data_IF_755039566484
#
_entry.id   IF_755039566484
#
_cell.length_a   1.000
_cell.length_b   1.000
_cell.length_c   1.000
_cell.angle_alpha   90.00
_cell.angle_beta   90.00
_cell.angle_gamma   90.00
#
_symmetry.space_group_name_H-M   'P 1'
#
loop_
_entity.id
_entity.type
_entity.pdbx_description
1 polymer ?
#
# COMPACT_ATOMS: atom_id res chain seq x y z
N UNK A 1 8.78 -14.68 -4.17
CA UNK A 1 8.54 -15.61 -5.99
C UNK A 1 7.29 -15.57 -6.41
N UNK A 2 7.24 -16.20 -7.07
CA UNK A 2 6.13 -16.46 -7.91
C UNK A 2 6.54 -17.71 -9.39
N UNK A 3 4.73 -18.27 -9.57
CA UNK A 3 5.47 -19.57 -9.98
C UNK A 3 5.93 -19.40 -11.72
N UNK A 4 5.87 -18.29 -12.33
CA UNK A 4 6.22 -18.16 -13.21
C UNK A 4 7.28 -18.76 -14.09
N UNK A 5 8.48 -17.79 -13.43
CA UNK A 5 10.05 -17.50 -13.58
C UNK A 5 10.25 -18.73 -12.91
N UNK A 6 9.69 -19.63 -12.06
CA UNK A 6 10.45 -20.11 -10.96
C UNK A 6 11.40 -21.93 -11.62
N UNK A 7 12.59 -22.55 -10.94
CA UNK A 7 13.11 -23.00 -11.61
C UNK A 7 12.23 -24.36 -11.51
N UNK A 8 12.53 -25.48 -12.91
CA UNK A 8 11.82 -26.88 -12.94
C UNK A 8 12.01 -27.51 -11.84
N UNK A 9 12.87 -27.31 -10.97
CA UNK A 9 13.41 -28.36 -10.71
C UNK A 9 12.62 -28.25 -9.10
N UNK A 10 11.95 -27.36 -8.79
CA UNK A 10 11.07 -27.08 -7.58
C UNK A 10 9.73 -27.79 -7.86
N UNK A 11 9.40 -29.25 -7.41
CA UNK A 11 8.09 -29.52 -7.75
C UNK A 11 6.84 -29.02 -7.17
N UNK A 12 7.03 -28.01 -6.27
CA UNK A 12 5.92 -27.54 -5.44
C UNK A 12 5.60 -26.11 -6.46
N UNK A 13 6.36 -25.59 -6.70
CA UNK A 13 6.32 -24.37 -8.02
C UNK A 13 5.68 -25.43 -9.57
N UNK A 14 6.33 -26.50 -9.92
CA UNK A 14 5.69 -27.11 -11.24
C UNK A 14 4.33 -27.81 -10.30
N UNK A 15 3.68 -27.72 -9.52
CA UNK A 15 2.43 -28.15 -8.68
C UNK A 15 1.70 -27.23 -8.91
N UNK A 16 2.02 -25.60 -8.68
CA UNK A 16 1.07 -24.77 -8.72
C UNK A 16 0.87 -24.03 -10.39
N UNK A 17 2.06 -24.41 -11.10
CA UNK A 17 2.10 -24.34 -12.54
C UNK A 17 0.64 -25.05 -13.03
N UNK A 18 0.59 -26.36 -12.70
CA UNK A 18 -0.37 -27.22 -13.47
C UNK A 18 -1.77 -26.90 -12.69
N UNK A 19 -2.12 -26.28 -11.63
CA UNK A 19 -3.11 -25.88 -11.17
C UNK A 19 -3.54 -23.97 -11.90
N UNK A 20 -2.35 -23.62 -11.97
CA UNK A 20 -2.89 -23.10 -12.89
C UNK A 20 -3.20 -23.31 -14.59
N UNK A 21 -2.30 -24.25 -15.63
CA UNK A 21 -2.77 -25.00 -16.30
C UNK A 21 -4.29 -25.50 -16.08
N UNK A 22 -4.88 -26.24 -15.20
CA UNK A 22 -6.09 -26.59 -15.31
C UNK A 22 -7.14 -25.53 -15.29
N UNK A 23 -7.06 -24.32 -13.99
CA UNK A 23 -7.61 -23.15 -14.35
C UNK A 23 -8.14 -22.16 -15.49
N UNK A 24 -6.83 -22.35 -16.24
CA UNK A 24 -6.81 -21.62 -17.76
C UNK A 24 -7.94 -22.73 -18.35
N UNK A 25 -7.79 -23.78 -18.41
CA UNK A 25 -8.84 -24.73 -19.27
C UNK A 25 -9.58 -24.63 -19.30
N UNK A 26 -10.06 -24.29 -17.76
CA UNK A 26 -11.76 -24.27 -16.93
C UNK A 26 -11.80 -22.73 -18.16
N UNK A 27 -11.40 -21.40 -17.87
CA UNK A 27 -11.49 -20.06 -18.03
C UNK A 27 -11.99 -20.25 -19.48
N UNK A 28 -10.83 -21.14 -20.38
CA UNK A 28 -11.16 -21.03 -21.88
C UNK A 28 -12.56 -22.00 -22.19
N UNK A 29 -13.42 -23.09 -21.39
CA UNK A 29 -14.62 -23.48 -21.61
C UNK A 29 -15.25 -23.06 -20.95
N UNK A 30 -15.23 -21.82 -20.49
CA UNK A 30 -16.35 -20.88 -19.75
C UNK A 30 -16.97 -19.78 -20.83
N UNK A 31 -16.61 -19.75 -22.20
CA UNK A 31 -16.86 -19.21 -22.43
C UNK A 31 -16.68 -17.28 -22.30
N UNK A 32 -16.22 -16.80 -21.48
CA UNK A 32 -16.31 -15.58 -20.45
C UNK A 32 -15.49 -14.67 -21.40
N UNK A 33 -15.81 -13.56 -21.46
CA UNK A 33 -16.08 -12.41 -22.10
C UNK A 33 -15.38 -11.37 -21.50
N UNK A 34 -14.48 -11.40 -20.21
CA UNK A 34 -13.72 -10.49 -19.44
C UNK A 34 -13.36 -11.03 -17.85
N UNK A 35 -12.08 -11.26 -17.77
CA UNK A 35 -11.34 -11.33 -16.30
C UNK A 35 -11.56 -10.32 -15.66
N UNK A 36 -12.31 -9.95 -14.02
CA UNK A 36 -12.42 -8.74 -13.49
C UNK A 36 -10.75 -9.46 -12.40
N UNK A 37 -9.85 -8.79 -12.13
CA UNK A 37 -8.72 -8.72 -11.15
C UNK A 37 -9.12 -7.96 -10.01
N UNK A 38 -9.04 -8.18 -9.12
CA UNK A 38 -9.03 -7.64 -7.32
C UNK A 38 -7.81 -7.95 -7.10
N UNK A 39 -6.71 -6.95 -6.99
CA UNK A 39 -5.34 -7.40 -6.62
C UNK A 39 -4.97 -6.86 -5.73
N UNK A 40 -4.52 -7.61 -3.95
CA UNK A 40 -3.71 -6.75 -3.25
C UNK A 40 -2.22 -6.47 -3.23
N UNK A 41 -1.55 -6.66 -4.57
CA UNK A 41 -0.30 -6.56 -4.76
C UNK A 41 -0.08 -5.38 -5.65
N UNK A 42 -1.22 -4.36 -5.59
CA UNK A 42 -1.32 -2.91 -6.15
C UNK A 42 -2.07 -2.63 -5.04
N UNK A 43 -1.12 -1.83 -4.36
CA UNK A 43 -1.92 -1.07 -3.07
C UNK A 43 -2.50 0.09 -3.47
N UNK A 44 -3.29 0.74 -2.64
CA UNK A 44 -3.68 2.21 -3.24
C UNK A 44 -3.72 2.96 -1.88
N UNK A 45 -3.72 4.61 -1.99
CA UNK A 45 -3.78 5.19 -0.75
C UNK A 45 -5.13 6.15 -0.99
N UNK A 46 -5.24 6.66 -1.79
CA UNK A 46 -6.49 7.38 -2.84
C UNK A 46 -7.54 7.12 -3.17
N UNK A 47 -8.59 6.15 -2.57
CA UNK A 47 -9.53 6.03 -3.54
C UNK A 47 -9.23 4.34 -3.82
N UNK A 48 -10.03 3.99 -4.41
CA UNK A 48 -9.72 2.41 -5.68
C UNK A 48 -8.77 3.27 -6.79
N UNK A 49 -8.24 2.41 -7.52
CA UNK A 49 -7.85 2.82 -8.94
C UNK A 49 -8.31 1.62 -9.72
N UNK A 50 -8.14 1.78 -11.29
CA UNK A 50 -9.01 0.70 -12.09
C UNK A 50 -7.73 0.95 -13.21
N UNK A 51 -7.70 0.13 -13.72
CA UNK A 51 -6.60 0.00 -14.96
C UNK A 51 -7.70 0.42 -15.93
N UNK A 52 -7.09 1.38 -17.24
CA UNK A 52 -7.86 2.04 -18.26
C UNK A 52 -7.11 2.38 -18.86
N UNK A 53 -5.87 2.20 -19.28
CA UNK A 53 -5.25 1.90 -20.52
C UNK A 53 -5.30 0.75 -21.37
N UNK A 54 -5.24 1.17 -22.65
CA UNK A 54 -6.25 -0.06 -23.08
C UNK A 54 -4.96 -1.54 -23.39
N UNK A 55 -3.87 -1.12 -23.73
CA UNK A 55 -2.92 -1.49 -23.74
C UNK A 55 -1.29 -1.71 -22.80
N UNK A 56 -1.44 -1.84 -21.91
CA UNK A 56 -0.69 -1.90 -20.79
C UNK A 56 0.59 -2.63 -20.65
N UNK A 57 1.90 -1.67 -21.17
CA UNK A 57 3.05 -3.08 -21.72
C UNK A 57 4.54 -2.33 -21.18
N UNK A 58 4.59 -3.25 -20.59
CA UNK A 58 5.99 -3.01 -19.71
C UNK A 58 6.88 -4.66 -19.41
N UNK A 59 7.48 -4.72 -18.40
CA UNK A 59 8.40 -5.37 -17.99
C UNK A 59 8.55 -5.81 -16.49
N UNK A 60 7.93 -6.50 -16.53
CA UNK A 60 8.21 -6.79 -14.57
C UNK A 60 9.21 -7.44 -13.92
N UNK A 61 9.62 -7.10 -13.05
CA UNK A 61 11.15 -7.33 -12.68
C UNK A 61 10.70 -7.92 -10.61
N UNK A 62 10.29 -8.97 -10.36
CA UNK A 62 10.26 -8.92 -8.55
C UNK A 62 11.54 -8.57 -8.11
N UNK A 63 11.57 -7.43 -7.45
CA UNK A 63 12.11 -6.68 -6.55
C UNK A 63 13.41 -7.22 -5.34
N UNK A 64 12.52 -8.67 -5.20
CA UNK A 64 12.82 -8.92 -3.95
C UNK A 64 13.93 -10.55 -4.56
N UNK A 65 13.36 -10.97 -5.63
CA UNK A 65 13.78 -11.86 -6.58
C UNK A 65 14.18 -12.16 -7.83
N UNK A 66 14.66 -10.98 -7.93
CA UNK A 66 15.48 -10.27 -9.44
C UNK A 66 16.55 -11.11 -10.04
N UNK A 67 16.58 -12.14 -9.65
CA UNK A 67 17.33 -13.10 -10.08
C UNK A 67 16.99 -14.07 -10.84
N UNK A 68 15.50 -14.23 -10.52
CA UNK A 68 15.12 -15.01 -11.74
C UNK A 68 14.58 -14.72 -13.40
N UNK A 69 14.43 -12.89 -12.66
CA UNK A 69 14.47 -12.94 -14.42
C UNK A 69 13.51 -11.62 -14.10
N UNK A 70 13.01 -11.58 -16.00
CA UNK A 70 11.82 -10.33 -15.81
C UNK A 70 11.31 -11.18 -16.73
N UNK A 71 9.39 -10.61 -16.53
CA UNK A 71 8.43 -11.12 -17.11
C UNK A 71 7.80 -9.57 -18.58
N UNK A 72 8.39 -9.85 -19.77
CA UNK A 72 7.87 -9.02 -20.48
C UNK A 72 5.96 -9.14 -20.28
N UNK A 73 5.30 -8.23 -20.63
CA UNK A 73 3.99 -8.37 -20.47
C UNK A 73 3.48 -6.98 -21.75
N UNK A 74 2.21 -7.37 -22.08
CA UNK A 74 1.47 -6.75 -23.06
C UNK A 74 0.11 -7.13 -22.71
N UNK A 75 -0.70 -6.44 -21.76
CA UNK A 75 -2.56 -6.53 -21.88
C UNK A 75 -3.04 -5.98 -22.61
N UNK A 76 -4.16 -6.70 -22.55
CA UNK A 76 -5.41 -6.11 -23.65
C UNK A 76 -6.90 -5.85 -22.12
N UNK A 77 -7.39 -4.41 -22.05
CA UNK A 77 -8.15 -4.24 -21.33
C UNK A 77 -8.97 -3.57 -21.74
N UNK A 78 -10.32 -3.74 -21.23
CA UNK A 78 -11.66 -3.40 -21.30
C UNK A 78 -12.03 -2.08 -20.71
N UNK A 79 -11.48 -0.75 -21.32
CA UNK A 79 -11.34 -0.11 -20.81
C UNK A 79 -13.06 0.66 -20.65
N UNK A 80 -13.97 0.22 -21.32
CA UNK A 80 -15.08 0.59 -20.88
C UNK A 80 -15.17 0.06 -19.94
N UNK A 81 -15.55 -1.06 -19.50
CA UNK A 81 -15.72 -1.99 -18.12
C UNK A 81 -15.58 -1.04 -16.95
N UNK A 82 -13.87 -0.76 -17.25
CA UNK A 82 -13.04 0.16 -16.50
C UNK A 82 -13.94 1.32 -16.11
N UNK A 83 -14.19 1.89 -17.11
CA UNK A 83 -15.17 3.10 -16.55
C UNK A 83 -16.38 3.37 -16.14
N UNK A 84 -17.25 1.71 -16.66
CA UNK A 84 -18.86 1.63 -15.65
C UNK A 84 -18.51 1.22 -14.44
N UNK A 85 -17.14 0.70 -14.34
CA UNK A 85 -17.18 0.02 -12.66
C UNK A 85 -16.61 1.40 -12.00
N UNK A 86 -15.67 2.41 -12.02
CA UNK A 86 -15.69 3.50 -12.15
C UNK A 86 -17.00 4.59 -11.09
N UNK A 87 -17.52 4.35 -12.25
CA UNK A 87 -18.86 4.69 -12.30
C UNK A 87 -20.05 4.78 -10.78
N UNK A 88 -19.88 3.02 -11.44
CA UNK A 88 -20.59 2.09 -10.54
C UNK A 88 -20.15 2.57 -9.59
N UNK A 89 -18.89 2.44 -8.71
CA UNK A 89 -18.48 2.90 -7.60
C UNK A 89 -18.84 4.11 -7.22
N UNK A 90 -19.05 5.47 -7.96
CA UNK A 90 -19.31 6.33 -7.55
C UNK A 90 -20.51 6.71 -6.66
N UNK A 91 -21.30 6.08 -7.53
CA UNK A 91 -23.00 5.88 -7.57
C UNK A 91 -23.21 5.29 -6.65
N UNK A 92 -22.30 4.40 -5.60
CA UNK A 92 -22.37 4.12 -3.93
C UNK A 92 -21.22 4.64 -3.15
N UNK A 93 -21.12 5.81 -3.70
CA UNK A 93 -20.43 6.66 -2.38
C UNK A 93 -18.95 6.39 -2.27
N UNK A 94 -18.03 5.77 -3.24
CA UNK A 94 -16.68 4.93 -3.29
C UNK A 94 -16.00 6.31 -3.86
N UNK A 95 -15.22 6.54 -3.23
CA UNK A 95 -13.92 7.48 -4.35
C UNK A 95 -13.24 6.17 -4.67
N UNK A 96 -13.04 6.47 -6.43
CA UNK A 96 -12.38 5.81 -7.32
C UNK A 96 -11.82 6.56 -8.64
N UNK A 97 -11.26 6.03 -9.27
CA UNK A 97 -10.69 6.52 -10.48
C UNK A 97 -10.08 5.48 -11.41
N UNK A 98 -10.09 6.22 -12.25
CA UNK A 98 -9.75 5.09 -13.83
C UNK A 98 -7.98 5.85 -13.67
N UNK A 99 -7.28 4.58 -13.62
CA UNK A 99 -5.40 4.74 -14.52
C UNK A 99 -4.90 4.74 -15.53
N UNK A 100 -5.53 5.71 -16.64
CA UNK A 100 -5.25 5.96 -17.80
C UNK A 100 -3.65 6.16 -18.42
N UNK A 101 -2.43 6.53 -17.39
CA UNK A 101 -1.12 6.75 -17.38
C UNK A 101 -0.22 5.70 -18.70
N UNK A 102 0.04 5.51 -19.73
CA UNK A 102 1.09 4.93 -20.87
C UNK A 102 2.31 5.04 -19.86
N UNK A 103 2.44 3.63 -19.80
CA UNK A 103 3.91 3.86 -18.87
C UNK A 103 3.62 3.05 -17.50
N UNK A 104 2.20 2.95 -16.96
CA UNK A 104 1.77 2.61 -15.29
C UNK A 104 2.17 1.22 -15.25
N UNK A 105 3.03 1.00 -13.99
CA UNK A 105 3.55 -0.47 -13.67
C UNK A 105 2.28 -1.15 -13.37
N UNK A 106 2.29 -2.41 -14.15
CA UNK A 106 1.35 -3.15 -13.59
C UNK A 106 2.03 -4.12 -12.41
N UNK A 107 1.33 -4.49 -11.09
CA UNK A 107 1.77 -5.07 -9.94
C UNK A 107 1.90 -6.66 -10.23
N UNK A 108 2.88 -7.14 -9.85
CA UNK A 108 3.38 -8.42 -10.31
C UNK A 108 2.09 -9.80 -10.30
N UNK A 109 1.77 -9.42 -8.97
CA UNK A 109 0.83 -10.66 -9.15
C UNK A 109 -0.62 -10.60 -10.11
N UNK A 110 -0.72 -9.60 -10.92
CA UNK A 110 -1.82 -9.36 -12.03
C UNK A 110 -1.10 -9.67 -13.33
N UNK A 111 0.37 -9.65 -13.33
CA UNK A 111 1.11 -9.97 -14.44
C UNK A 111 1.26 -11.80 -14.61
N UNK A 112 1.41 -11.95 -12.96
CA UNK A 112 2.03 -13.11 -13.14
C UNK A 112 0.18 -14.00 -13.54
N UNK A 113 -0.48 -13.74 -12.37
CA UNK A 113 -1.45 -14.49 -13.19
C UNK A 113 -2.52 -14.71 -14.67
N UNK A 114 -2.17 -13.33 -15.28
CA UNK A 114 -2.68 -13.06 -16.70
C UNK A 114 -2.07 -13.87 -17.44
N UNK A 115 -0.29 -13.76 -17.03
CA UNK A 115 0.47 -14.58 -18.08
C UNK A 115 0.20 -16.19 -17.60
N UNK A 116 -0.42 -16.28 -16.76
CA UNK A 116 -0.73 -17.90 -16.48
C UNK A 116 -2.44 -18.50 -16.69
N UNK A 117 -2.97 -17.93 -16.44
CA UNK A 117 -4.68 -17.85 -16.88
C UNK A 117 -5.22 -17.29 -18.07
N UNK A 118 -4.68 -16.53 -18.94
CA UNK A 118 -4.98 -15.79 -20.22
C UNK A 118 -3.42 -15.28 -21.15
N UNK A 119 -2.62 -16.36 -21.25
CA UNK A 119 -1.38 -16.25 -22.44
C UNK A 119 -1.20 -15.52 -23.37
N UNK A 120 -2.52 -15.47 -23.97
CA UNK A 120 -2.53 -15.47 -25.35
C UNK A 120 -3.70 -13.52 -25.48
N UNK A 121 -3.64 -13.12 -24.27
CA UNK A 121 -4.78 -11.93 -24.09
C UNK A 121 -5.93 -12.30 -24.62
N UNK A 122 -6.53 -13.21 -25.07
CA UNK A 122 -7.87 -13.41 -26.13
C UNK A 122 -9.15 -13.03 -25.10
N UNK A 123 -8.81 -12.93 -24.06
CA UNK A 123 -10.34 -12.53 -22.88
C UNK A 123 -9.49 -11.28 -22.65
N UNK A 124 -10.00 -9.56 -22.67
CA UNK A 124 -9.91 -8.50 -21.89
C UNK A 124 -10.24 -8.83 -20.69
N UNK A 125 -9.28 -7.83 -19.98
CA UNK A 125 -9.17 -7.81 -18.12
C UNK A 125 -9.75 -6.36 -17.84
N UNK A 126 -9.69 -6.53 -16.64
CA UNK A 126 -10.05 -5.24 -15.72
C UNK A 126 -9.18 -4.96 -14.35
N UNK A 127 -8.37 -4.56 -13.88
CA UNK A 127 -7.13 -4.35 -12.54
C UNK A 127 -7.87 -3.32 -12.27
N UNK A 128 -8.03 -4.08 -10.55
CA UNK A 128 -8.62 -2.90 -9.09
C UNK A 128 -7.84 -3.04 -8.50
N UNK A 129 -7.42 -1.75 -7.69
CA UNK A 129 -6.22 -2.02 -6.91
C UNK A 129 -7.23 -2.14 -5.32
N UNK A 130 -5.99 -2.50 -4.48
CA UNK A 130 -6.99 -2.56 -3.28
C UNK A 130 -6.50 -1.67 -1.90
N UNK A 131 -7.76 -0.47 -1.96
CA UNK A 131 -7.17 0.61 -0.59
C UNK A 131 -6.79 0.27 0.47
N UNK A 132 -5.50 0.57 0.29
CA UNK A 132 -4.93 0.05 2.22
C UNK A 132 -5.60 0.54 3.43
N UNK A 133 -6.57 1.54 3.54
CA UNK A 133 -7.26 1.92 4.24
C UNK A 133 -8.68 1.27 4.42
N UNK A 134 -9.44 0.72 3.07
CA UNK A 134 -10.66 0.29 2.81
C UNK A 134 -10.54 -0.73 3.90
N UNK A 135 -11.98 -1.04 4.65
CA UNK A 135 -12.35 -1.71 5.70
C UNK A 135 -13.17 -2.82 4.70
N UNK A 136 -13.73 -3.55 5.95
CA UNK A 136 -14.60 -4.62 5.19
C UNK A 136 -16.05 -4.27 4.17
N UNK A 137 -16.84 -3.14 4.95
CA UNK A 137 -17.89 -2.42 4.62
C UNK A 137 -17.31 -1.47 3.63
N UNK A 138 -16.49 -1.06 2.96
CA UNK A 138 -16.07 -0.59 1.84
C UNK A 138 -15.88 -1.41 0.74
N UNK A 139 -14.77 -2.66 1.34
CA UNK A 139 -14.90 -3.46 0.15
C UNK A 139 -16.06 -4.34 -0.22
N UNK A 140 -16.58 -4.49 0.25
CA UNK A 140 -18.06 -4.91 0.36
C UNK A 140 -18.59 -4.21 -1.21
N UNK A 141 -19.01 -2.96 -0.72
CA UNK A 141 -19.14 -1.98 -1.56
C UNK A 141 -18.69 -1.81 -2.93
N UNK A 142 -17.56 -1.54 -2.85
CA UNK A 142 -16.88 -2.03 -4.06
C UNK A 142 -16.79 -3.15 -5.09
N UNK A 143 -16.96 -4.12 -4.46
CA UNK A 143 -17.42 -5.30 -4.69
C UNK A 143 -18.78 -5.84 -5.61
N UNK A 144 -19.76 -5.00 -4.74
CA UNK A 144 -21.60 -4.62 -5.00
C UNK A 144 -21.17 -4.21 -6.52
N UNK A 145 -20.42 -2.77 -6.35
CA UNK A 145 -20.56 -1.93 -7.72
C UNK A 145 -19.69 -2.73 -8.55
N UNK A 146 -19.02 -3.14 -8.85
CA UNK A 146 -18.34 -4.25 -9.72
C UNK A 146 -19.46 -5.49 -9.96
N UNK A 147 -20.50 -5.86 -9.26
CA UNK A 147 -21.49 -6.47 -9.42
C UNK A 147 -22.41 -5.95 -10.58
N UNK A 148 -22.42 -5.05 -10.15
CA UNK A 148 -23.74 -3.62 -10.93
C UNK A 148 -23.17 -3.63 -12.44
N UNK A 149 -21.68 -3.36 -13.05
CA UNK A 149 -21.41 -2.56 -13.95
C UNK A 149 -21.41 -4.26 -14.53
N UNK A 150 -21.16 -5.42 -14.02
CA UNK A 150 -21.29 -6.71 -14.61
C UNK A 150 -22.46 -7.01 -14.94
N UNK A 151 -23.83 -6.52 -14.41
CA UNK A 151 -24.72 -6.84 -15.04
C UNK A 151 -25.55 -5.67 -16.02
N UNK A 152 -25.02 -4.37 -15.94
CA UNK A 152 -25.25 -3.49 -16.69
C UNK A 152 -24.57 -4.13 -18.29
N UNK A 153 -23.59 -4.34 -18.19
CA UNK A 153 -22.76 -4.80 -19.43
C UNK A 153 -23.24 -5.89 -20.11
N UNK A 154 -24.06 -6.77 -19.43
CA UNK A 154 -24.80 -8.25 -19.68
C UNK A 154 -23.44 -9.04 -20.20
N UNK A 155 -22.20 -8.67 -19.80
CA UNK A 155 -21.04 -9.37 -20.14
C UNK A 155 -20.56 -11.16 -18.84
N UNK A 156 -20.29 -12.01 -19.71
CA UNK A 156 -20.15 -13.27 -18.89
C UNK A 156 -18.81 -12.73 -18.43
N UNK A 157 -18.47 -12.65 -16.83
CA UNK A 157 -17.06 -12.10 -16.10
C UNK A 157 -16.86 -13.27 -15.41
N UNK A 158 -15.84 -13.76 -15.25
CA UNK A 158 -14.64 -14.29 -14.16
C UNK A 158 -13.85 -13.44 -13.21
N UNK A 159 -14.54 -13.57 -12.19
CA UNK A 159 -13.68 -12.78 -11.14
C UNK A 159 -12.42 -13.87 -10.41
N UNK A 160 -11.13 -13.24 -10.35
CA UNK A 160 -10.21 -13.21 -10.12
C UNK A 160 -9.49 -12.22 -9.18
N UNK A 161 -9.33 -12.84 -8.20
CA UNK A 161 -8.64 -12.30 -6.70
C UNK A 161 -6.68 -13.09 -6.49
N UNK A 162 -6.41 -12.10 -6.41
CA UNK A 162 -4.45 -12.28 -6.07
C UNK A 162 -4.46 -11.69 -5.00
N UNK A 163 -4.14 -12.74 -3.64
CA UNK A 163 -3.93 -12.50 -2.50
C UNK A 163 -2.43 -13.55 -2.15
N UNK A 164 -2.42 -13.75 -0.98
CA UNK A 164 -1.47 -14.50 0.15
C UNK A 164 -2.12 -14.99 0.98
N UNK A 165 -2.28 -16.69 1.12
CA UNK A 165 -2.64 -16.96 2.38
C UNK A 165 -1.58 -16.67 3.44
N UNK A 166 -1.01 -17.34 4.15
CA UNK A 166 0.18 -17.09 5.19
C UNK A 166 1.54 -16.56 4.41
N UNK A 167 1.79 -15.10 4.76
CA UNK A 167 3.39 -14.85 3.85
C UNK A 167 4.52 -14.15 4.19
N UNK A 168 4.49 -14.76 5.55
CA UNK A 168 6.06 -15.40 6.13
C UNK A 168 6.99 -15.68 5.24
N UNK A 169 7.62 -15.77 4.64
CA UNK A 169 8.48 -16.09 3.97
C UNK A 169 9.92 -16.16 4.86
N UNK A 170 10.79 -17.28 4.35
CA UNK A 170 12.41 -17.51 4.39
C UNK A 170 13.18 -16.18 4.36
N UNK A 171 14.26 -15.82 5.53
CA UNK A 171 14.91 -14.74 4.91
C UNK A 171 16.67 -14.81 4.60
N UNK A 172 16.39 -16.43 4.35
CA UNK A 172 17.73 -16.43 3.69
C UNK A 172 17.12 -17.90 2.94
N UNK A 173 18.42 -18.42 1.63
CA UNK A 173 18.02 -19.13 0.35
C UNK A 173 17.34 -20.19 0.85
N UNK A 174 16.78 -21.20 0.63
CA UNK A 174 16.30 -22.73 0.93
C UNK A 174 15.99 -23.04 -0.17
N UNK A 175 16.59 -24.93 -0.55
CA UNK A 175 16.44 -25.68 -1.20
C UNK A 175 15.26 -26.18 -1.58
N UNK A 176 14.83 -26.02 -2.75
CA UNK A 176 13.64 -26.67 -3.01
C UNK A 176 12.78 -27.51 -2.37
N UNK A 177 13.81 -28.76 -2.44
CA UNK A 177 13.37 -29.95 -1.22
C UNK A 177 13.58 -29.62 0.00
N UNK A 178 13.59 -28.74 0.63
CA UNK A 178 13.39 -28.04 2.14
C UNK A 178 12.44 -27.27 2.13
N UNK A 179 11.73 -26.61 0.98
CA UNK A 179 10.91 -25.52 1.22
C UNK A 179 9.75 -26.16 1.88
N UNK A 180 9.01 -25.32 2.99
CA UNK A 180 7.83 -25.68 4.04
C UNK A 180 7.31 -24.49 4.03
N UNK A 181 5.96 -24.78 4.60
CA UNK A 181 5.30 -23.31 4.98
C UNK A 181 6.06 -23.17 6.35
N UNK A 182 6.33 -21.94 6.10
CA UNK A 182 7.47 -21.17 7.55
C UNK A 182 6.93 -21.95 9.05
N UNK A 183 5.83 -21.82 9.74
CA UNK A 183 5.30 -22.69 10.78
C UNK A 183 4.29 -24.00 10.58
N UNK A 184 4.29 -24.66 11.48
CA UNK A 184 3.23 -25.71 11.30
C UNK A 184 1.48 -24.52 11.66
N UNK A 185 1.74 -23.50 12.74
CA UNK A 185 0.58 -22.64 12.65
C UNK A 185 -0.19 -22.34 11.56
N UNK A 186 1.14 -21.03 10.93
CA UNK A 186 0.52 -20.92 9.36
C UNK A 186 -0.05 -21.99 8.15
N UNK A 187 0.34 -23.06 8.39
CA UNK A 187 0.20 -24.52 7.19
C UNK A 187 -1.32 -24.77 8.17
N UNK A 188 -1.51 -25.10 9.62
CA UNK A 188 -3.08 -25.51 9.73
C UNK A 188 -4.09 -24.54 9.39
N UNK A 189 -3.76 -23.05 9.62
CA UNK A 189 -4.50 -22.02 9.31
C UNK A 189 -5.01 -22.22 7.61
N UNK A 190 -3.94 -21.74 6.64
CA UNK A 190 -3.89 -22.32 5.11
C UNK A 190 -4.39 -23.68 5.12
N UNK A 191 -4.43 -24.57 5.52
CA UNK A 191 -5.76 -25.68 5.22
C UNK A 191 -6.41 -25.60 5.55
N UNK A 192 -7.06 -24.59 7.06
CA UNK A 192 -8.30 -24.84 6.75
C UNK A 192 -9.39 -23.76 6.69
N UNK A 193 -8.56 -22.87 5.51
CA UNK A 193 -9.43 -21.59 4.73
C UNK A 193 -9.51 -22.54 3.01
N UNK A 194 -8.39 -23.79 2.35
CA UNK A 194 -8.51 -24.30 1.49
C UNK A 194 -9.56 -25.45 1.41
N UNK A 195 -10.40 -25.80 3.02
CA UNK A 195 -11.26 -26.59 3.53
C UNK A 195 -12.75 -25.77 3.40
N UNK A 196 -12.55 -24.65 3.59
CA UNK A 196 -13.50 -24.16 2.97
C UNK A 196 -13.99 -23.60 1.97
N UNK A 197 -13.18 -23.70 1.05
CA UNK A 197 -13.00 -23.02 -0.53
C UNK A 197 -13.16 -24.52 -0.79
N UNK A 198 -12.45 -25.40 -0.80
CA UNK A 198 -12.89 -26.51 -1.35
C UNK A 198 -14.38 -27.15 -0.86
N UNK A 199 -14.77 -27.02 0.14
CA UNK A 199 -16.13 -26.96 0.25
C UNK A 199 -17.41 -26.20 -0.01
N UNK A 200 -16.98 -24.92 -0.84
CA UNK A 200 -17.86 -24.22 -1.23
C UNK A 200 -17.96 -22.93 -0.75
N UNK A 201 -17.49 -22.79 0.84
CA UNK A 201 -18.30 -22.06 1.83
C UNK A 201 -17.54 -20.86 1.72
N UNK A 202 -17.39 -20.21 0.30
CA UNK A 202 -16.92 -18.79 0.26
C UNK A 202 -17.28 -17.77 1.43
N UNK A 203 -18.48 -17.74 1.68
CA UNK A 203 -19.07 -16.69 2.81
C UNK A 203 -18.41 -16.81 4.24
N UNK A 204 -18.25 -17.83 4.65
CA UNK A 204 -17.72 -18.65 5.78
C UNK A 204 -16.64 -18.12 6.03
N UNK A 205 -15.85 -18.54 4.95
CA UNK A 205 -14.43 -17.83 5.09
C UNK A 205 -14.40 -16.37 5.33
N UNK A 206 -14.97 -15.41 4.44
CA UNK A 206 -15.28 -14.01 4.51
C UNK A 206 -15.59 -13.94 5.90
N UNK A 207 -16.24 -14.68 6.35
CA UNK A 207 -16.38 -14.06 8.38
C UNK A 207 -15.33 -15.09 8.67
N UNK A 208 -15.25 -15.33 8.50
CA UNK A 208 -14.18 -16.22 9.55
C UNK A 208 -12.49 -15.85 9.45
N UNK A 209 -12.41 -15.19 8.53
CA UNK A 209 -11.20 -14.14 8.55
C UNK A 209 -10.60 -12.95 8.84
N UNK A 210 -11.74 -12.68 9.84
CA UNK A 210 -11.64 -11.69 11.11
C UNK A 210 -10.79 -12.07 12.09
N UNK A 211 -11.42 -14.07 12.32
CA UNK A 211 -10.61 -14.54 13.23
C UNK A 211 -8.83 -14.82 12.88
N UNK A 212 -8.90 -15.41 11.78
CA UNK A 212 -7.37 -15.73 10.88
C UNK A 212 -6.68 -14.80 11.06
N UNK A 213 -7.12 -13.38 10.78
CA UNK A 213 -5.98 -12.61 10.53
C UNK A 213 -5.01 -12.10 11.98
N UNK A 214 -6.11 -12.53 13.03
CA UNK A 214 -5.41 -12.76 14.46
C UNK A 214 -4.19 -13.46 14.46
N UNK A 215 -4.43 -14.89 13.63
CA UNK A 215 -3.35 -16.12 14.27
C UNK A 215 -2.25 -16.55 12.83
N UNK A 216 -2.64 -16.08 12.07
CA UNK A 216 -1.37 -16.01 10.98
C UNK A 216 -1.01 -14.60 10.33
N UNK A 217 0.30 -14.49 10.24
CA UNK A 217 0.93 -13.36 9.46
C UNK A 217 0.50 -13.37 7.69
N UNK A 218 -0.52 -12.50 7.55
CA UNK A 218 -0.83 -11.81 6.03
C UNK A 218 -0.37 -10.28 6.19
N UNK A 219 -0.13 -9.83 4.99
CA UNK A 219 0.27 -8.61 4.74
C UNK A 219 -0.77 -7.51 5.72
N UNK A 220 -0.33 -6.86 6.51
CA UNK A 220 -1.60 -5.99 7.27
C UNK A 220 -2.48 -5.40 6.40
N UNK A 221 -1.91 -4.64 5.29
CA UNK A 221 -2.41 -3.95 4.28
C UNK A 221 -3.47 -4.22 3.61
N UNK A 222 -3.51 -5.41 3.01
CA UNK A 222 -4.38 -6.30 2.03
C UNK A 222 -5.07 -7.13 2.95
N UNK A 223 -4.69 -7.73 4.18
CA UNK A 223 -5.86 -8.47 4.77
C UNK A 223 -6.52 -9.38 4.09
N UNK A 224 -7.61 -10.04 4.18
CA UNK A 224 -8.52 -10.86 3.71
C UNK A 224 -9.39 -10.19 2.75
N UNK A 225 -9.20 -8.80 2.25
CA UNK A 225 -9.89 -8.05 1.73
C UNK A 225 -10.49 -9.06 0.22
N UNK A 226 -9.33 -9.84 -0.17
CA UNK A 226 -9.87 -10.41 -1.60
C UNK A 226 -10.91 -11.39 -1.55
N UNK A 227 -10.97 -11.59 -0.22
CA UNK A 227 -11.86 -13.02 0.25
C UNK A 227 -13.47 -12.41 0.26
N UNK A 228 -13.25 -10.68 0.84
CA UNK A 228 -14.41 -9.92 1.04
C UNK A 228 -15.32 -9.58 -0.35
N UNK A 229 -14.56 -8.70 -1.30
CA UNK A 229 -14.59 -8.89 -1.91
C UNK A 229 -15.35 -9.63 -3.18
N UNK A 230 -14.47 -11.09 -3.37
CA UNK A 230 -14.84 -12.50 -4.05
C UNK A 230 -16.55 -12.63 -3.51
N UNK A 231 -16.48 -12.60 -2.24
CA UNK A 231 -17.96 -13.14 -1.60
C UNK A 231 -18.91 -11.90 -1.92
N UNK A 232 -18.50 -11.17 -1.68
CA UNK A 232 -19.96 -9.94 -2.10
C UNK A 232 -19.80 -9.22 -3.49
N UNK A 233 -19.10 -9.22 -4.84
CA UNK A 233 -19.28 -9.55 -6.13
C UNK A 233 -20.37 -10.87 -6.56
N UNK A 234 -20.26 -12.32 -5.60
CA UNK A 234 -20.84 -13.25 -5.82
C UNK A 234 -22.41 -13.14 -4.81
N UNK A 235 -22.68 -12.11 -4.12
CA UNK A 235 -23.96 -11.72 -3.09
C UNK A 235 -23.81 -12.73 -2.18
N UNK A 236 -22.79 -11.97 -1.66
CA UNK A 236 -22.49 -13.30 0.05
C UNK A 236 -23.41 -14.44 0.40
N UNK A 237 -22.94 -15.55 -0.26
CA UNK A 237 -22.87 -16.88 -0.41
C UNK A 237 -22.56 -17.72 -0.37
N UNK A 238 -22.62 -19.52 -0.24
CA UNK A 238 -22.15 -20.42 0.03
C UNK A 238 -21.90 -21.60 -0.75
N UNK A 239 -22.90 -20.55 -1.88
CA UNK A 239 -23.08 -22.01 -3.19
C UNK A 239 -22.14 -22.09 -4.24
N UNK A 240 -21.14 -22.81 -4.12
CA UNK A 240 -20.48 -22.84 -5.04
C UNK A 240 -19.52 -24.41 -4.82
N UNK A 241 -19.09 -25.12 -5.71
CA UNK A 241 -18.07 -26.24 -6.13
C UNK A 241 -16.80 -25.59 -6.37
N UNK A 242 -16.64 -26.12 -5.06
CA UNK A 242 -14.62 -25.71 -4.85
C UNK A 242 -14.04 -26.69 -5.12
N UNK A 243 -12.70 -26.22 -5.59
CA UNK A 243 -12.01 -27.10 -6.57
C UNK A 243 -10.55 -26.35 -5.89
N UNK A 244 -9.72 -27.11 -4.71
CA UNK A 244 -8.06 -26.70 -5.14
C UNK A 244 -7.67 -27.61 -5.44
N UNK A 245 -6.73 -26.99 -6.57
CA UNK A 245 -6.48 -27.17 -7.91
C UNK A 245 -4.60 -27.20 -7.38
N UNK A 246 -4.17 -26.70 -6.44
CA UNK A 246 -2.56 -26.84 -5.74
C UNK A 246 -3.05 -25.95 -4.80
N UNK A 247 -2.14 -26.55 -3.74
CA UNK A 247 -1.48 -25.64 -2.40
C UNK A 247 0.09 -26.53 -2.36
N UNK A 248 1.10 -25.28 -2.23
CA UNK A 248 1.89 -25.69 -1.91
C UNK A 248 3.00 -24.65 -1.27
N UNK A 249 4.31 -24.88 -0.77
CA UNK A 249 5.36 -23.80 -0.06
C UNK A 249 5.98 -23.26 -1.01
N UNK A 250 5.93 -22.01 -1.29
CA UNK A 250 6.45 -20.98 -2.01
C UNK A 250 7.86 -20.47 -1.16
N UNK A 251 8.68 -20.46 -0.98
CA UNK A 251 9.76 -19.91 -0.02
C UNK A 251 9.31 -19.50 1.52
N UNK A 252 8.29 -20.27 2.08
CA UNK A 252 8.34 -20.39 3.52
C UNK A 252 6.70 -19.70 3.56
N UNK A 253 6.24 -19.08 2.35
CA UNK A 253 4.76 -18.86 1.89
C UNK A 253 4.09 -19.50 1.14
N UNK A 254 2.12 -19.69 1.91
CA UNK A 254 1.66 -20.87 1.43
C UNK A 254 0.88 -20.16 0.02
N UNK A 255 1.00 -20.76 -1.15
CA UNK A 255 0.80 -20.56 -2.13
C UNK A 255 -0.62 -21.59 -2.48
N UNK A 256 -1.54 -21.30 -3.27
CA UNK A 256 -2.77 -21.77 -4.11
C UNK A 256 -3.34 -21.40 -5.22
N UNK A 257 -4.11 -22.70 -5.96
CA UNK A 257 -4.76 -22.07 -7.48
C UNK A 257 -6.39 -23.04 -6.39
N UNK A 258 -7.27 -22.14 -6.85
CA UNK A 258 -8.30 -22.50 -6.11
C UNK A 258 -9.42 -22.20 -7.36
N UNK A 259 -10.11 -22.95 -7.67
CA UNK A 259 -11.64 -22.54 -9.13
C UNK A 259 -12.78 -22.49 -7.69
N UNK A 260 -13.71 -21.55 -7.98
CA UNK A 260 -15.06 -21.74 -7.32
C UNK A 260 -16.16 -21.45 -8.65
N UNK A 261 -16.74 -22.60 -8.56
CA UNK A 261 -17.96 -22.64 -10.07
C UNK A 261 -19.38 -22.72 -9.04
N UNK A 262 -20.28 -21.88 -9.39
CA UNK A 262 -21.26 -21.81 -9.04
C UNK A 262 -22.17 -22.94 -8.79
N UNK A 263 -23.08 -23.36 -7.77
CA UNK A 263 -23.83 -24.40 -7.69
C UNK A 263 -25.36 -24.02 -7.28
N UNK A 264 -26.68 -25.33 -7.83
CA UNK A 264 -27.72 -24.66 -7.47
C UNK A 264 -27.70 -25.46 -6.34
N UNK A 265 -28.33 -25.00 -5.24
CA UNK A 265 -28.96 -25.35 -4.14
C UNK A 265 -27.82 -25.39 -2.34
N UNK A 266 -26.50 -24.80 -2.80
CA UNK A 266 -25.70 -24.69 -1.65
C UNK A 266 -26.52 -23.62 -0.42
N UNK A 267 -25.96 -24.11 0.84
CA UNK A 267 -26.60 -23.44 2.14
C UNK A 267 -25.71 -21.76 1.75
N UNK A 268 -26.32 -20.43 1.57
CA UNK A 268 -26.49 -19.60 1.58
C UNK A 268 -27.12 -19.09 3.33
N UNK A 269 -26.23 -18.74 3.95
CA UNK A 269 -26.26 -18.47 4.92
C UNK A 269 -25.73 -16.83 5.97
N UNK A 270 -26.36 -16.14 5.29
CA UNK A 270 -26.15 -14.41 6.24
C UNK A 270 -25.71 -14.67 7.65
N UNK A 271 -24.58 -15.10 8.01
CA UNK A 271 -24.79 -15.27 9.76
C UNK A 271 -24.93 -13.41 10.12
N UNK A 272 -24.17 -12.61 9.46
CA UNK A 272 -24.47 -11.25 10.23
C UNK A 272 -24.82 -10.15 9.09
N UNK A 273 -25.90 -9.86 9.32
CA UNK A 273 -26.92 -8.63 8.63
C UNK A 273 -26.26 -7.76 8.66
N UNK A 274 -25.18 -7.67 9.42
CA UNK A 274 -24.69 -6.10 10.42
C UNK A 274 -23.26 -6.02 9.04
N UNK A 275 -23.20 -6.23 8.18
CA UNK A 275 -21.81 -6.32 7.36
C UNK A 275 -23.09 -6.49 5.66
N UNK A 276 -24.20 -5.97 5.38
CA UNK A 276 -25.23 -5.90 4.31
C UNK A 276 -24.69 -4.50 4.13
N UNK A 277 -23.63 -4.13 3.77
CA UNK A 277 -23.63 -2.69 3.41
C UNK A 277 -23.87 -2.54 1.68
N UNK A 278 -24.88 -1.46 1.30
CA UNK A 278 -24.99 -0.81 -0.07
C UNK A 278 -24.71 0.08 -0.60
N UNK A 279 -24.30 0.97 0.00
CA UNK A 279 -23.52 1.86 -0.09
C UNK A 279 -22.75 2.87 1.27
N UNK A 280 -21.41 3.22 0.56
CA UNK A 280 -20.55 4.02 1.41
C UNK A 280 -20.82 5.06 1.84
N UNK A 281 -20.79 5.26 3.04
CA UNK A 281 -20.64 6.69 4.17
C UNK A 281 -19.95 7.40 4.76
N UNK A 282 -18.34 6.77 4.20
CA UNK A 282 -17.04 6.99 4.84
C UNK A 282 -17.17 6.04 6.28
N UNK A 283 -16.01 6.72 6.95
CA UNK A 283 -15.76 5.69 8.57
C UNK A 283 -17.43 5.61 9.19
N UNK A 284 -17.45 4.79 8.98
CA UNK A 284 -18.71 4.56 10.10
C UNK A 284 -18.62 4.42 12.02
N UNK A 285 -17.30 4.28 12.04
CA UNK A 285 -16.97 3.72 13.53
C UNK A 285 -16.81 5.00 14.51
N UNK A 286 -16.94 6.59 13.86
CA UNK A 286 -17.04 7.24 14.47
C UNK A 286 -18.56 8.55 14.47
N UNK A 287 -19.35 8.25 15.19
CA UNK A 287 -20.95 8.70 15.34
C UNK A 287 -21.07 9.18 16.68
N UNK A 288 -20.01 10.12 16.83
CA UNK A 288 -21.07 11.16 17.57
C UNK A 288 -21.10 12.44 17.17
N UNK A 289 -21.97 13.47 17.97
CA UNK A 289 -22.42 14.85 17.54
C UNK A 289 -21.24 15.51 16.62
N UNK A 290 -19.88 15.21 17.80
CA UNK A 290 -18.76 15.99 17.74
C UNK A 290 -17.92 15.76 16.24
N UNK A 291 -18.22 14.34 15.30
CA UNK A 291 -17.64 13.80 14.58
C UNK A 291 -18.67 14.46 13.45
N UNK A 292 -19.84 14.79 13.37
CA UNK A 292 -20.32 15.44 12.38
C UNK A 292 -20.40 16.86 12.36
N UNK A 293 -20.09 17.27 13.55
CA UNK A 293 -19.95 18.65 13.41
C UNK A 293 -18.03 18.86 12.79
N UNK A 294 -17.87 17.75 12.90
CA UNK A 294 -16.24 17.95 11.96
C UNK A 294 -15.83 17.55 10.81
N UNK A 295 -17.10 16.75 10.15
CA UNK A 295 -17.61 16.31 8.90
C UNK A 295 -17.85 17.76 8.27
N UNK A 296 -18.94 18.56 8.59
CA UNK A 296 -19.12 19.82 8.25
C UNK A 296 -17.98 20.84 7.88
N UNK A 297 -17.07 20.65 8.81
CA UNK A 297 -15.61 21.68 8.59
C UNK A 297 -15.05 20.96 7.54
N UNK A 298 -14.93 19.89 7.41
CA UNK A 298 -14.34 19.42 6.48
C UNK A 298 -14.51 19.24 5.16
N UNK A 299 -16.15 18.70 5.20
CA UNK A 299 -16.52 19.13 3.86
C UNK A 299 -15.90 20.90 3.23
N UNK A 300 -16.45 21.91 3.76
CA UNK A 300 -16.20 23.29 3.93
C UNK A 300 -14.96 23.53 3.78
N UNK A 301 -13.82 23.13 4.24
CA UNK A 301 -12.09 23.08 3.33
C UNK A 301 -12.34 22.08 2.71
N UNK A 302 -12.40 20.85 2.05
CA UNK A 302 -12.43 19.83 1.03
C UNK A 302 -12.71 20.71 -0.16
N UNK A 303 -13.61 21.62 -0.32
CA UNK A 303 -14.59 22.66 -1.42
C UNK A 303 -13.61 23.57 -1.94
N UNK A 304 -12.38 23.88 -0.82
CA UNK A 304 -11.56 24.73 -1.14
C UNK A 304 -10.33 24.50 -1.29
N UNK A 305 -10.15 23.43 -1.48
CA UNK A 305 -8.78 22.07 -1.44
C UNK A 305 -9.45 22.09 -2.88
N UNK A 306 -10.20 21.25 -3.49
CA UNK A 306 -10.76 20.86 -4.41
C UNK A 306 -10.76 22.19 -5.75
N UNK A 307 -11.41 23.07 -4.95
CA UNK A 307 -10.98 24.56 -5.84
C UNK A 307 -9.78 25.05 -6.14
N UNK A 308 -8.68 24.96 -5.18
CA UNK A 308 -7.63 24.79 -5.36
C UNK A 308 -6.80 23.88 -6.27
N UNK A 309 -6.98 22.88 -6.14
CA UNK A 309 -6.60 21.82 -6.90
C UNK A 309 -6.81 21.42 -8.60
N UNK A 310 -8.17 22.23 -8.31
CA UNK A 310 -8.76 22.36 -9.94
C UNK A 310 -8.00 23.31 -10.69
N UNK A 311 -7.97 24.30 -9.77
CA UNK A 311 -6.90 25.74 -10.57
C UNK A 311 -6.15 25.47 -10.59
N UNK A 312 -4.80 24.52 -9.57
CA UNK A 312 -3.63 24.51 -10.23
C UNK A 312 -3.73 23.13 -11.34
N UNK A 313 -4.58 22.51 -11.49
CA UNK A 313 -4.60 21.51 -12.56
C UNK A 313 -4.56 21.98 -13.82
N UNK A 314 -5.94 23.15 -13.69
CA UNK A 314 -6.05 23.75 -15.06
C UNK A 314 -4.84 24.74 -15.69
N UNK A 315 -3.98 25.09 -14.43
CA UNK A 315 -2.83 26.00 -14.81
C UNK A 315 -1.58 25.07 -15.89
N UNK A 316 -1.53 23.86 -15.74
CA UNK A 316 -0.72 22.46 -15.96
C UNK A 316 -0.71 22.02 -17.60
N UNK A 317 -1.62 22.85 -18.48
CA UNK A 317 -2.02 22.53 -19.25
C UNK A 317 -0.63 23.31 -20.37
N UNK A 318 0.31 24.11 -19.27
CA UNK A 318 1.25 24.77 -20.16
C UNK A 318 2.60 24.28 -19.30
N UNK A 319 3.35 23.27 -20.13
CA UNK A 319 4.25 22.35 -20.24
C UNK A 319 5.22 22.66 -18.36
N UNK A 320 6.28 21.45 -17.99
CA UNK A 320 6.53 21.93 -16.60
C UNK A 320 7.49 23.01 -16.74
N UNK A 321 7.22 23.99 -16.30
CA UNK A 321 8.16 25.09 -15.62
C UNK A 321 8.53 24.46 -14.34
N UNK A 322 9.53 24.33 -13.81
CA UNK A 322 10.44 24.26 -13.00
C UNK A 322 9.66 25.18 -11.70
N UNK A 323 9.79 24.79 -10.61
CA UNK A 323 8.93 24.51 -9.48
C UNK A 323 10.01 25.90 -8.74
N UNK A 324 9.23 27.43 -8.98
CA UNK A 324 9.85 28.34 -8.51
C UNK A 324 9.37 29.07 -7.20
N UNK A 325 10.08 28.55 -5.98
CA UNK A 325 9.54 29.01 -4.81
C UNK A 325 8.15 29.15 -4.89
N UNK A 326 7.33 29.02 -4.19
CA UNK A 326 6.21 30.06 -4.05
C UNK A 326 6.45 30.84 -2.41
N UNK A 327 6.66 32.25 -2.68
CA UNK A 327 6.64 33.11 -1.64
C UNK A 327 5.12 32.85 -1.02
N UNK A 328 4.90 32.07 -0.06
CA UNK A 328 3.58 32.10 0.28
C UNK A 328 3.84 32.68 1.46
N UNK A 329 2.71 33.32 2.60
CA UNK A 329 2.70 33.77 3.75
C UNK A 329 2.57 32.71 4.99
N UNK A 330 2.49 31.35 4.82
CA UNK A 330 2.99 30.03 5.13
C UNK A 330 4.33 29.64 4.84
N UNK A 331 5.09 29.95 4.27
CA UNK A 331 6.48 29.08 3.95
C UNK A 331 7.37 30.28 5.06
N UNK A 332 8.38 29.31 6.01
CA UNK A 332 9.44 29.79 7.03
C UNK A 332 10.73 29.06 6.32
N UNK A 333 11.62 30.49 5.97
CA UNK A 333 12.94 30.61 5.59
C UNK A 333 13.62 31.57 6.58
N UNK A 334 15.13 31.31 6.61
CA UNK A 334 15.21 32.12 8.11
C UNK A 334 17.21 31.93 7.51
N UNK A 335 17.90 32.75 7.47
CA UNK A 335 19.27 32.39 7.29
C UNK A 335 20.27 32.49 8.58
N UNK A 336 19.54 32.42 9.49
CA UNK A 336 20.08 31.69 10.92
C UNK A 336 20.35 30.05 10.91
N UNK A 337 19.48 29.31 10.17
CA UNK A 337 19.49 27.89 10.25
C UNK A 337 19.91 27.45 8.94
N UNK A 338 20.77 26.25 8.77
CA UNK A 338 21.52 25.94 7.35
C UNK A 338 20.64 25.89 6.47
N UNK A 339 21.17 26.24 5.24
CA UNK A 339 19.87 26.17 3.93
C UNK A 339 20.20 24.93 3.77
N UNK A 340 18.58 24.84 3.34
CA UNK A 340 18.18 23.57 2.44
C UNK A 340 18.87 23.02 1.96
N UNK A 341 19.30 21.68 1.43
CA UNK A 341 19.54 20.89 0.69
C UNK A 341 19.02 20.65 -0.84
N UNK A 342 17.95 21.34 -0.91
CA UNK A 342 16.76 21.06 -2.10
C UNK A 342 15.66 21.99 -1.92
N UNK A 343 14.95 22.45 -3.05
CA UNK A 343 13.82 23.28 -3.60
C UNK A 343 12.86 23.33 -1.85
N UNK A 344 12.69 23.24 -1.19
CA UNK A 344 12.00 23.11 -0.11
C UNK A 344 12.01 24.24 1.37
N UNK A 345 11.42 24.79 1.78
CA UNK A 345 11.31 25.98 3.03
C UNK A 345 12.48 25.41 4.16
N UNK A 346 12.34 25.72 5.26
CA UNK A 346 12.78 25.20 6.54
C UNK A 346 11.60 24.71 7.22
N UNK A 347 10.38 25.56 7.04
CA UNK A 347 9.06 25.07 7.80
C UNK A 347 7.85 25.91 7.02
N UNK A 348 7.16 25.01 7.02
CA UNK A 348 5.66 25.52 6.53
C UNK A 348 4.55 25.68 7.52
N UNK A 349 3.47 26.52 7.60
CA UNK A 349 2.37 26.53 8.77
C UNK A 349 1.08 26.17 8.27
N UNK A 350 0.61 25.21 8.95
CA UNK A 350 -1.31 25.20 8.18
C UNK A 350 -1.43 25.49 9.29
N UNK A 351 -2.57 26.46 9.40
CA UNK A 351 -3.60 26.62 10.57
C UNK A 351 -2.66 26.49 11.87
N UNK A 352 -2.82 26.35 12.93
CA UNK A 352 -1.68 26.59 14.37
C UNK A 352 -1.15 25.57 14.27
N UNK A 353 -0.67 24.93 13.16
CA UNK A 353 0.53 23.56 13.36
C UNK A 353 1.46 24.05 12.09
N UNK A 354 2.85 24.35 12.85
CA UNK A 354 4.22 23.99 11.72
C UNK A 354 4.70 23.21 11.89
N UNK A 355 4.84 22.91 10.20
CA UNK A 355 5.74 21.46 9.65
C UNK A 355 7.31 21.88 9.51
N UNK A 356 8.34 21.27 10.38
CA UNK A 356 9.66 21.74 9.77
C UNK A 356 10.04 20.37 9.01
N UNK A 357 11.08 21.14 7.91
CA UNK A 357 11.35 20.33 7.07
C UNK A 357 12.36 19.18 8.02
N UNK A 358 13.18 18.12 7.07
CA UNK A 358 14.16 17.48 7.88
C UNK A 358 15.05 18.31 8.47
N UNK A 359 16.06 18.32 9.64
CA UNK A 359 16.87 19.12 10.50
C UNK A 359 17.99 18.34 10.64
N UNK A 360 19.33 18.96 9.25
CA UNK A 360 20.17 18.19 10.51
C UNK A 360 21.20 19.07 11.20
N UNK A 361 22.80 18.48 11.54
CA UNK A 361 23.49 19.31 12.39
C UNK A 361 24.52 19.85 11.94
N UNK A 362 24.37 20.44 10.59
CA UNK A 362 25.46 21.47 9.57
C UNK A 362 24.89 22.98 10.36
N UNK A 363 25.96 23.67 10.10
CA UNK A 363 25.66 25.15 10.92
C UNK A 363 26.09 26.10 9.72
N UNK A 364 24.57 27.37 10.05
CA UNK A 364 24.16 27.67 8.65
C UNK A 364 25.14 28.49 7.82
N UNK A 365 26.47 28.91 8.52
CA UNK A 365 27.20 29.94 7.32
C UNK A 365 28.27 29.07 6.96
N UNK A 366 28.83 28.16 7.59
CA UNK A 366 30.24 27.53 7.59
C UNK A 366 29.81 25.58 6.53
N UNK A 367 28.53 25.68 6.56
CA UNK A 367 28.19 24.16 6.63
C UNK A 367 28.93 23.00 7.34
N UNK A 368 29.66 23.38 8.14
CA UNK A 368 30.64 22.63 9.23
C UNK A 368 29.57 21.62 10.04
N UNK A 369 29.96 20.11 10.20
CA UNK A 369 28.94 19.71 10.73
C UNK A 369 29.66 18.80 11.96
N UNK A 370 29.03 19.58 13.34
CA UNK A 370 29.65 19.71 14.97
C UNK A 370 29.78 18.13 14.87
N UNK A 371 30.84 17.94 15.68
CA UNK A 371 31.01 16.31 15.68
C UNK A 371 31.61 15.60 14.73
N UNK A 372 31.69 16.10 13.74
CA UNK A 372 32.87 15.61 12.11
C UNK A 372 31.67 14.63 11.74
N UNK A 373 31.83 14.38 9.98
CA UNK A 373 31.06 14.44 9.14
C UNK A 373 31.23 12.08 9.46
N UNK A 374 30.48 11.74 8.83
CA UNK A 374 30.46 10.08 8.99
C UNK A 374 31.07 9.25 7.84
N UNK A 375 31.74 10.18 6.64
CA UNK A 375 32.19 9.93 5.56
C UNK A 375 32.91 10.98 5.30
N UNK A 376 34.26 10.46 4.75
CA UNK A 376 35.05 11.71 3.99
C UNK A 376 34.41 11.65 2.40
N UNK A 377 35.44 12.56 1.52
CA UNK A 377 35.00 12.90 0.16
C UNK A 377 35.08 12.04 -0.46
N UNK A 378 35.83 10.70 -0.15
CA UNK A 378 35.85 9.35 -0.95
C UNK A 378 34.95 8.36 -0.68
N UNK A 379 34.07 8.81 0.40
CA UNK A 379 32.99 7.76 1.09
C UNK A 379 33.63 7.05 2.27
N UNK A 380 34.92 6.84 2.14
CA UNK A 380 35.69 6.45 3.62
C UNK A 380 34.99 6.37 4.96
N UNK A 381 34.53 5.88 5.94
CA UNK A 381 34.04 5.41 6.66
C UNK A 381 34.97 6.78 7.78
N UNK A 382 34.41 7.83 8.42
CA UNK A 382 35.23 8.43 9.73
C UNK A 382 34.63 8.37 10.87
N UNK A 383 35.10 8.47 12.15
CA UNK A 383 34.45 8.85 13.24
C UNK A 383 33.98 10.33 13.89
N UNK A 384 33.28 9.72 14.29
CA UNK A 384 31.95 11.17 14.60
C UNK A 384 31.20 11.09 15.53
N UNK A 385 31.07 12.22 16.70
CA UNK A 385 30.55 12.51 17.78
C UNK A 385 28.79 12.68 17.44
N UNK A 386 28.08 11.71 17.64
CA UNK A 386 26.96 11.57 17.51
C UNK A 386 26.36 12.35 18.55
N UNK A 387 26.73 12.91 19.99
CA UNK A 387 25.82 13.79 20.98
C UNK A 387 25.99 15.11 20.43
N UNK A 388 26.84 15.67 19.96
CA UNK A 388 27.52 17.08 19.29
C UNK A 388 26.71 16.99 18.19
N UNK A 389 26.72 16.15 16.75
CA UNK A 389 25.26 16.01 16.26
C UNK A 389 24.01 16.19 16.38
N UNK A 390 23.41 15.28 17.79
CA UNK A 390 22.43 15.39 17.72
C UNK A 390 21.95 16.92 18.63
N UNK A 391 22.68 17.37 19.20
CA UNK A 391 22.98 18.49 20.11
C UNK A 391 22.85 19.71 18.84
N UNK A 392 23.81 20.06 17.65
CA UNK A 392 23.46 20.77 16.68
C UNK A 392 22.32 20.79 15.88
N UNK A 393 21.38 19.61 15.70
CA UNK A 393 20.29 19.16 15.18
C UNK A 393 19.17 20.02 15.45
N UNK A 394 19.55 19.85 17.19
CA UNK A 394 18.15 20.60 17.87
C UNK A 394 18.17 21.96 18.30
N UNK A 395 19.07 22.09 18.22
CA UNK A 395 19.85 23.60 17.94
C UNK A 395 19.11 24.72 16.90
N UNK A 396 19.86 23.79 15.58
CA UNK A 396 18.90 24.30 14.19
C UNK A 396 17.27 24.30 14.74
N UNK A 397 16.63 23.32 15.10
CA UNK A 397 15.21 23.20 14.91
C UNK A 397 14.71 24.84 15.85
N UNK A 398 15.64 24.69 17.22
CA UNK A 398 15.15 25.96 17.89
C UNK A 398 15.14 27.30 17.47
N UNK A 399 16.10 27.41 16.47
CA UNK A 399 16.10 28.51 15.63
C UNK A 399 14.93 28.46 14.62
N UNK A 400 14.96 27.57 14.07
CA UNK A 400 13.29 27.30 12.62
C UNK A 400 12.54 27.83 14.05
N UNK A 401 12.11 27.28 14.72
CA UNK A 401 10.95 27.54 15.39
C UNK A 401 10.73 28.87 16.08
N UNK A 402 11.57 29.58 16.74
CA UNK A 402 11.67 31.27 17.08
C UNK A 402 11.45 31.81 15.80
N UNK A 403 12.49 31.70 14.88
CA UNK A 403 11.93 32.33 13.37
C UNK A 403 10.77 32.14 12.65
N UNK A 404 9.84 30.98 13.00
CA UNK A 404 8.31 31.06 13.08
C UNK A 404 7.39 31.49 14.21
N UNK A 405 7.53 32.04 15.12
CA UNK A 405 6.69 32.49 15.91
C UNK A 405 6.56 31.46 17.01
N UNK A 406 7.12 29.68 16.90
CA UNK A 406 7.71 28.75 18.03
C UNK A 406 7.94 28.39 18.95
N UNK A 407 8.15 27.62 19.73
CA UNK A 407 9.27 27.42 20.57
C UNK A 407 9.98 26.18 21.02
N UNK A 408 10.57 25.85 20.78
CA UNK A 408 10.73 24.54 21.96
C UNK A 408 9.49 23.18 22.29
N UNK A 409 9.12 23.97 23.51
CA UNK A 409 8.32 23.54 23.90
C UNK A 409 7.06 23.74 23.77
N UNK A 410 7.03 23.60 22.70
CA UNK A 410 5.40 23.32 21.58
C UNK A 410 5.43 22.66 20.59
N UNK A 411 6.88 21.97 20.57
CA UNK A 411 6.95 20.76 19.99
C UNK A 411 5.98 19.94 20.05
N UNK A 412 5.29 19.25 19.18
CA UNK A 412 4.36 17.95 19.68
C UNK A 412 4.77 16.43 18.98
N UNK A 413 5.65 15.94 18.15
CA UNK A 413 6.31 15.73 17.53
C UNK A 413 7.52 15.38 16.55
N UNK A 414 8.14 14.41 17.21
CA UNK A 414 9.58 14.20 16.52
C UNK A 414 9.69 12.80 16.13
N UNK A 415 9.54 12.89 14.90
CA UNK A 415 10.70 11.75 13.48
C UNK A 415 11.61 11.83 13.82
N UNK A 416 12.65 10.85 14.00
CA UNK A 416 14.50 10.75 14.32
C UNK A 416 14.80 9.62 13.30
N UNK A 417 16.06 10.13 12.73
CA UNK A 417 16.61 9.04 11.01
C UNK A 417 17.81 9.24 12.03
N UNK A 418 18.72 7.44 12.46
CA UNK A 418 19.82 7.54 12.61
C UNK A 418 20.63 6.76 11.44
N UNK A 419 21.53 6.79 10.95
CA UNK A 419 21.98 6.03 10.02
C UNK A 419 22.97 4.63 11.04
N UNK A 420 23.09 4.91 12.03
CA UNK A 420 23.48 3.36 12.63
C UNK A 420 23.05 3.87 14.07
N UNK A 421 21.72 2.56 14.55
CA UNK A 421 20.87 2.25 15.40
C UNK A 421 22.05 1.80 16.78
N UNK A 422 22.53 0.39 16.29
CA UNK A 422 23.01 0.20 17.31
C UNK A 422 24.57 1.45 17.77
N UNK A 423 25.14 1.63 17.77
CA UNK A 423 25.92 2.47 17.64
C UNK A 423 25.68 3.77 18.37
N UNK A 424 24.51 4.57 17.85
CA UNK A 424 24.25 6.48 17.91
C UNK A 424 22.90 6.35 19.51
N UNK A 425 22.75 5.22 19.19
CA UNK A 425 21.19 5.66 20.01
C UNK A 425 21.04 6.21 21.18
N UNK A 426 22.41 5.23 21.97
CA UNK A 426 22.35 5.61 23.19
C UNK A 426 22.88 7.51 23.57
N UNK A 427 23.72 7.69 22.80
CA UNK A 427 24.16 9.17 22.73
C UNK A 427 23.32 10.25 22.13
N UNK A 428 22.63 10.05 21.08
CA UNK A 428 21.38 10.48 21.26
C UNK A 428 19.93 10.39 21.83
N UNK A 429 19.92 9.35 22.53
CA UNK A 429 18.84 9.76 23.64
C UNK A 429 19.40 10.28 24.69
N UNK A 430 20.45 10.32 25.03
CA UNK A 430 21.07 11.20 26.41
C UNK A 430 20.53 12.78 25.76
N UNK A 431 21.02 13.37 24.85
CA UNK A 431 20.92 14.48 24.39
C UNK A 431 19.35 14.90 23.92
N UNK A 432 18.28 13.94 23.64
CA UNK A 432 17.51 14.03 23.10
C UNK A 432 16.73 14.70 24.64
N UNK A 433 16.76 13.75 25.45
CA UNK A 433 16.44 13.91 26.59
C UNK A 433 16.85 14.84 27.38
N UNK A 434 17.76 15.94 27.18
CA UNK A 434 18.26 17.06 27.82
C UNK A 434 17.23 18.02 27.62
N UNK A 435 16.85 18.04 26.53
CA UNK A 435 15.48 18.85 25.36
C UNK A 435 13.84 18.62 26.15
N UNK A 436 13.73 17.44 25.45
CA UNK A 436 12.28 17.22 25.08
C UNK A 436 11.86 16.51 26.71
N UNK A 437 12.85 16.09 27.49
CA UNK A 437 11.95 15.23 28.52
C UNK A 437 10.73 15.91 28.91
N UNK A 438 10.78 17.00 29.25
CA UNK A 438 9.63 18.20 29.71
C UNK A 438 8.62 18.57 28.98
N UNK A 439 8.85 18.70 27.40
CA UNK A 439 8.04 19.17 26.59
C UNK A 439 6.48 17.90 25.99
N UNK A 440 7.17 16.70 26.44
CA UNK A 440 6.20 15.53 26.18
C UNK A 440 5.90 15.32 24.94
N UNK A 441 6.90 15.44 23.88
CA UNK A 441 6.48 15.41 22.52
C UNK A 441 6.51 13.82 21.91
N UNK A 442 5.54 13.78 21.61
CA UNK A 442 5.75 12.40 20.72
C UNK A 442 7.00 11.33 20.07
N UNK A 443 7.17 10.44 19.80
CA UNK A 443 8.51 10.37 18.99
C UNK A 443 8.49 9.13 18.26
N UNK A 444 8.96 9.32 17.26
CA UNK A 444 9.07 7.93 16.28
C UNK A 444 10.93 8.21 15.89
N UNK A 445 11.46 6.67 16.00
CA UNK A 445 13.05 6.61 15.81
C UNK A 445 13.50 5.72 15.04
N UNK A 446 13.80 6.05 13.99
CA UNK A 446 14.34 5.09 12.54
C UNK A 446 15.43 4.72 12.33
N UNK A 447 16.57 3.28 12.18
CA UNK A 447 17.38 3.40 11.28
C UNK A 447 17.34 3.51 9.84
N UNK A 448 18.24 4.38 9.30
CA UNK A 448 17.98 4.36 7.50
C UNK A 448 19.66 3.93 7.05
N UNK A 449 19.11 3.88 5.73
CA UNK A 449 20.74 3.67 4.92
C UNK A 449 21.72 4.19 4.91
N UNK A 450 21.19 5.93 4.25
CA UNK A 450 21.96 7.19 4.60
C UNK A 450 21.31 8.19 4.68
N UNK A 451 22.05 9.48 5.07
CA UNK A 451 20.83 10.85 4.40
C UNK A 451 21.76 11.52 3.51
N UNK A 452 20.97 12.67 3.07
CA UNK A 452 21.13 13.67 1.94
C UNK A 452 22.79 14.20 1.72
N UNK A 453 22.86 13.95 3.42
CA UNK A 453 24.80 14.92 3.44
C UNK A 453 25.29 13.80 4.97
N UNK A 454 27.02 13.61 4.87
CA UNK A 454 27.54 12.78 5.57
C UNK A 454 26.85 13.20 7.25
N UNK A 455 26.19 13.12 7.73
CA UNK A 455 24.91 13.17 8.90
C UNK A 455 24.95 11.83 9.35
N UNK A 456 24.86 11.94 10.67
CA UNK A 456 24.52 10.30 11.60
C UNK A 456 22.81 10.67 11.83
N UNK A 457 22.12 11.84 12.14
CA UNK A 457 21.35 12.39 12.40
C UNK A 457 20.94 13.29 12.33
N UNK A 458 19.44 12.97 11.60
CA UNK A 458 18.21 13.91 11.08
C UNK A 458 16.69 13.88 11.72
N UNK A 459 16.16 14.68 12.14
CA UNK A 459 14.94 15.35 12.74
C UNK A 459 13.85 15.91 12.48
N UNK A 460 12.99 15.43 12.08
CA UNK A 460 11.87 16.21 11.13
C UNK A 460 10.23 16.71 12.81
N UNK A 461 10.14 17.45 12.69
CA UNK A 461 9.46 18.13 13.72
C UNK A 461 7.95 18.80 13.39
N UNK A 462 7.46 18.35 14.12
CA UNK A 462 5.61 19.28 14.15
C UNK A 462 5.52 19.99 15.83
N UNK A 463 5.18 21.18 15.60
CA UNK A 463 5.06 21.72 16.75
C UNK A 463 3.56 22.49 16.32
N UNK A 464 3.22 22.89 17.71
CA UNK A 464 2.02 23.88 17.79
C UNK A 464 2.69 25.68 17.45
N UNK A 465 1.72 26.43 16.96
CA UNK A 465 2.32 27.86 16.86
C UNK A 465 1.80 28.91 18.50
#
# INVERSE_FOLDING_TARGET
PHPYLCPDANQGWANIRAGFDEARRQIEESDADILIIYSTLWPSIIGHQIISDPNPEWVFVDHDFHDLGSIPYSLNIDTQFAKDWDAANKARGLQSRCVNYHGFPIDGGSVVALKLLNPDNRIPAVICSSNVYANRAETTVLAKACADAVEASGKKAIAVVVMSMSNRMFTQPVSPDEDAIHSLKDDEWNQKMLEFLGEGRLEDLAQLSRTIQGQIRVQKVVSFKPMWWLSAINGQHNNFNGQVLAYEALHGAGGAVVVLDPSEGGVGDKEYDEDDVENYHGDRNVLDAATEAFIEIEEHSLSEFDSLVLKTLAKEESGPELWQGTKGENLVNTDAAPKPVGPYPHARRIGDLLYLSGVGPRQAQTNSIPGGPIKNENGDPLDYDIEAQTRACIENIKVILEASGSSIDKVLDVTSFLVDMDRDFKGYNKVYSEYFRDVGATRTTLAVRALPTPIAVELKVIASL
#
